data_IF_250861917753
#
_entry.id   IF_250861917753
#
_cell.length_a   1.000
_cell.length_b   1.000
_cell.length_c   1.000
_cell.angle_alpha   90.00
_cell.angle_beta   90.00
_cell.angle_gamma   90.00
#
_symmetry.space_group_name_H-M   'P 1'
#
loop_
_entity.id
_entity.type
_entity.pdbx_description
1 polymer ?
#
# COMPACT_ATOMS: atom_id res chain seq x y z
N UNK A 1 0.82 7.39 -12.89
CA UNK A 1 0.55 6.14 -12.51
C UNK A 1 0.64 5.35 -13.24
N UNK A 2 1.49 5.09 -14.55
CA UNK A 2 2.42 4.38 -15.15
C UNK A 2 3.11 4.09 -14.37
N UNK A 3 4.84 4.84 -13.90
CA UNK A 3 5.56 4.78 -13.19
C UNK A 3 5.56 3.98 -12.48
N UNK A 4 4.70 3.85 -11.31
CA UNK A 4 4.50 3.34 -10.04
C UNK A 4 4.01 2.32 -10.50
N UNK A 5 2.88 1.97 -11.29
CA UNK A 5 2.63 0.44 -11.23
C UNK A 5 4.21 0.24 -12.38
N UNK A 6 5.14 0.26 -12.88
CA UNK A 6 5.58 -0.44 -13.34
C UNK A 6 7.04 -0.91 -12.25
N UNK A 7 6.98 0.33 -11.23
CA UNK A 7 7.71 -0.39 -9.86
C UNK A 7 7.12 -1.13 -9.16
N UNK A 8 5.89 -1.25 -8.92
CA UNK A 8 4.90 -2.51 -8.56
C UNK A 8 5.28 -3.63 -9.38
N UNK A 9 5.18 -3.67 -11.11
CA UNK A 9 5.72 -4.90 -11.15
C UNK A 9 6.99 -5.50 -10.90
N UNK A 10 8.04 -4.48 -10.67
CA UNK A 10 9.36 -5.44 -10.03
C UNK A 10 9.04 -5.93 -9.21
N UNK A 11 8.60 -5.42 -7.83
CA UNK A 11 8.17 -6.01 -6.36
C UNK A 11 7.12 -7.29 -7.07
N UNK A 12 6.22 -7.39 -7.28
CA UNK A 12 5.69 -8.59 -7.74
C UNK A 12 6.09 -9.71 -8.34
N UNK A 13 7.22 -9.27 -9.52
CA UNK A 13 8.11 -10.16 -9.90
C UNK A 13 9.53 -11.26 -9.02
N UNK A 14 10.18 -9.93 -8.11
CA UNK A 14 10.75 -10.66 -7.22
C UNK A 14 10.04 -11.58 -5.98
N UNK A 15 8.92 -11.12 -5.43
CA UNK A 15 8.29 -12.27 -4.95
C UNK A 15 7.79 -13.64 -5.40
N UNK A 16 8.10 -13.72 -7.01
CA UNK A 16 7.12 -15.01 -7.85
C UNK A 16 7.74 -16.11 -6.84
N UNK A 17 7.11 -16.77 -6.36
CA UNK A 17 7.90 -18.44 -5.76
C UNK A 17 8.36 -17.99 -4.34
N UNK A 18 8.75 -17.13 -4.13
CA UNK A 18 8.62 -16.34 -2.13
C UNK A 18 7.35 -16.21 -1.54
N UNK A 19 7.55 -16.22 -0.19
CA UNK A 19 6.79 -16.37 0.68
C UNK A 19 6.27 -14.55 1.15
N UNK A 20 7.66 -14.42 1.36
CA UNK A 20 8.34 -13.12 1.78
C UNK A 20 9.88 -12.67 0.94
N UNK A 21 9.77 -11.14 0.66
CA UNK A 21 10.86 -10.90 0.13
C UNK A 21 12.35 -11.62 0.44
N UNK A 22 12.27 -11.88 2.21
CA UNK A 22 13.39 -12.79 2.95
C UNK A 22 12.98 -14.05 2.25
N UNK A 23 12.45 -14.66 1.76
CA UNK A 23 12.16 -16.10 1.68
C UNK A 23 11.10 -16.83 2.64
N UNK A 24 11.35 -17.14 3.60
CA UNK A 24 10.56 -17.82 4.49
C UNK A 24 9.80 -17.28 5.40
N UNK A 25 10.82 -16.23 5.34
CA UNK A 25 10.14 -15.00 6.60
C UNK A 25 10.50 -13.78 6.46
N UNK A 26 9.93 -12.53 6.98
CA UNK A 26 9.89 -11.35 7.05
C UNK A 26 11.37 -10.76 6.91
N UNK A 27 11.99 -10.68 5.94
CA UNK A 27 13.59 -10.18 5.64
C UNK A 27 13.45 -8.49 5.40
N UNK A 28 14.51 -8.07 4.98
CA UNK A 28 15.10 -6.61 5.36
C UNK A 28 13.86 -5.58 4.02
N UNK A 29 13.95 -6.17 3.02
CA UNK A 29 12.90 -5.67 1.84
C UNK A 29 11.49 -5.83 2.24
N UNK A 30 11.20 -6.61 2.97
CA UNK A 30 9.40 -6.56 3.46
C UNK A 30 9.15 -5.72 4.47
N UNK A 31 10.20 -5.50 5.75
CA UNK A 31 10.46 -4.08 6.21
C UNK A 31 10.47 -2.67 5.23
N UNK A 32 11.48 -2.43 4.42
CA UNK A 32 11.35 -1.38 3.78
C UNK A 32 9.90 -1.23 2.48
N UNK A 33 9.52 -2.46 2.30
CA UNK A 33 8.58 -2.48 1.67
C UNK A 33 6.87 -2.34 2.39
N UNK A 34 6.95 -2.28 3.43
CA UNK A 34 5.96 -1.62 4.60
C UNK A 34 4.98 -0.58 4.42
N UNK A 35 5.54 0.11 3.58
CA UNK A 35 5.04 1.50 2.72
C UNK A 35 3.58 1.17 1.86
N UNK A 36 4.16 -0.29 1.09
CA UNK A 36 3.20 -0.36 -0.14
C UNK A 36 2.27 -1.25 0.57
N UNK A 37 2.42 -2.10 1.88
CA UNK A 37 1.29 -2.83 2.37
C UNK A 37 0.52 -2.23 3.15
N UNK A 38 0.90 -0.81 4.38
CA UNK A 38 0.06 -0.27 4.41
C UNK A 38 -0.63 0.94 4.30
N UNK A 39 0.24 1.83 3.37
CA UNK A 39 -0.45 2.86 3.67
C UNK A 39 -1.03 2.82 1.91
N UNK A 40 -0.19 2.09 0.77
CA UNK A 40 -1.08 2.01 -0.64
C UNK A 40 -2.05 1.54 -0.57
N UNK A 41 -2.56 0.69 0.58
CA UNK A 41 -4.10 0.22 0.29
C UNK A 41 -4.92 1.40 1.46
N UNK A 42 -4.46 2.21 1.89
CA UNK A 42 -5.59 3.11 2.66
C UNK A 42 -5.52 4.24 1.66
N UNK A 43 -4.65 4.49 0.91
CA UNK A 43 -4.32 6.03 0.24
C UNK A 43 -5.25 5.47 -0.97
N UNK A 44 -5.53 4.25 -1.46
CA UNK A 44 -5.90 3.97 -2.50
C UNK A 44 -7.33 4.07 -2.15
N UNK A 45 -7.45 3.79 -1.25
CA UNK A 45 -9.21 3.75 -0.46
C UNK A 45 -9.76 5.30 -0.57
N UNK A 46 -8.73 5.95 -0.10
CA UNK A 46 -9.06 7.44 -0.02
C UNK A 46 -9.55 8.57 -0.89
N UNK A 47 -8.25 8.04 -1.77
CA UNK A 47 -8.78 8.62 -3.03
C UNK A 47 -9.53 7.77 -4.47
N UNK A 48 -10.10 7.33 -3.65
CA UNK A 48 -11.15 6.09 -4.40
C UNK A 48 -10.09 5.86 -6.30
N UNK A 49 -8.47 5.13 -6.22
CA UNK A 49 -7.78 4.64 -7.27
C UNK A 49 -7.19 3.08 -6.57
N UNK A 50 -6.96 2.31 -7.96
CA UNK A 50 -6.85 1.31 -7.79
C UNK A 50 -5.35 1.55 -8.26
N UNK A 51 -3.82 0.74 -7.83
CA UNK A 51 -2.79 0.47 -8.59
C UNK A 51 -1.93 -0.55 -8.37
N UNK A 52 -3.22 -1.32 -6.87
CA UNK A 52 -2.78 -2.90 -6.69
C UNK A 52 -3.60 -3.23 -6.50
N UNK A 53 -4.15 -4.26 -7.13
CA UNK A 53 -5.13 -5.28 -6.97
C UNK A 53 -4.90 -6.40 -7.88
N UNK A 54 -5.53 -7.43 -7.51
CA UNK A 54 -5.33 -9.28 -7.39
C UNK A 54 -5.69 -9.32 -9.31
N UNK A 55 -6.00 -8.62 -9.90
CA UNK A 55 -5.70 -8.92 -11.89
C UNK A 55 -4.57 -8.66 -11.57
N UNK A 56 -3.82 -7.65 -11.69
CA UNK A 56 -2.61 -7.06 -12.12
C UNK A 56 -1.36 -7.53 -11.27
N UNK A 57 -1.73 -7.75 -9.89
CA UNK A 57 -0.28 -7.66 -8.52
C UNK A 57 -1.12 -9.19 -7.94
N UNK A 58 -1.10 -10.30 -8.42
CA UNK A 58 -1.56 -11.03 -7.27
C UNK A 58 -0.56 -11.49 -6.35
N UNK A 59 0.63 -11.61 -6.60
CA UNK A 59 1.33 -12.35 -5.65
C UNK A 59 1.97 -11.01 -5.02
N UNK A 60 1.96 -9.93 -4.87
CA UNK A 60 1.76 -8.94 -4.06
C UNK A 60 1.22 -8.32 -3.37
N UNK A 61 -0.48 -8.49 -3.62
CA UNK A 61 -1.67 -8.84 -2.73
C UNK A 61 -1.61 -9.95 -1.94
N UNK A 62 -0.69 -10.97 -2.02
CA UNK A 62 -1.08 -12.02 -0.94
C UNK A 62 0.11 -12.43 -0.03
N UNK A 63 1.09 -11.10 -0.52
CA UNK A 63 2.21 -10.52 0.23
C UNK A 63 1.59 -9.90 1.49
N UNK A 64 1.09 -8.71 0.66
CA UNK A 64 0.36 -7.53 1.67
C UNK A 64 -0.31 -8.71 2.85
N UNK A 65 -1.44 -9.19 2.42
CA UNK A 65 -2.43 -9.73 3.08
C UNK A 65 -0.87 -10.97 4.12
N UNK A 66 -0.39 -11.61 4.16
CA UNK A 66 0.59 -12.08 4.71
C UNK A 66 1.63 -11.29 5.72
N UNK A 67 1.72 -10.35 5.02
CA UNK A 67 2.91 -9.24 5.69
C UNK A 67 2.17 -8.39 6.92
N UNK A 68 1.05 -7.76 6.74
CA UNK A 68 -0.40 -7.45 7.56
C UNK A 68 -1.02 -8.47 8.53
N UNK A 69 -0.56 -9.80 8.61
CA UNK A 69 -1.23 -10.55 9.21
C UNK A 69 -0.13 -11.08 10.23
N UNK A 70 1.41 -11.13 9.57
CA UNK A 70 2.18 -11.03 11.02
C UNK A 70 1.79 -10.59 12.24
N UNK A 71 2.40 -10.96 13.32
CA UNK A 71 1.78 -10.84 15.14
C UNK A 71 3.06 -9.16 14.71
N UNK A 72 4.33 -9.25 14.22
CA UNK A 72 4.66 -8.38 14.71
C UNK A 72 4.51 -7.05 13.74
N UNK A 73 3.99 -7.28 12.68
CA UNK A 73 3.62 -5.71 11.99
C UNK A 73 2.07 -5.84 12.74
N UNK A 74 0.88 -6.75 13.17
CA UNK A 74 -0.25 -6.27 13.81
C UNK A 74 0.12 -5.04 15.33
N UNK A 75 0.96 -5.68 16.12
CA UNK A 75 1.45 -5.02 17.11
C UNK A 75 2.70 -3.56 17.00
N UNK A 76 2.67 -3.06 15.99
CA UNK A 76 3.26 -2.47 15.66
C UNK A 76 3.08 -0.99 14.70
N UNK A 77 2.03 -1.76 14.09
CA UNK A 77 1.27 -1.05 13.02
C UNK A 77 0.30 -0.10 13.76
N UNK A 78 -0.13 1.44 13.25
CA UNK A 78 -1.26 2.16 13.45
C UNK A 78 -2.84 1.87 13.68
N UNK A 79 -3.83 1.92 13.83
CA UNK A 79 -4.74 1.23 13.49
C UNK A 79 -5.17 1.81 12.18
N UNK A 80 -6.25 0.65 11.30
CA UNK A 80 -6.15 1.38 9.86
C UNK A 80 -7.12 2.29 9.70
N UNK A 81 -8.17 2.02 10.87
CA UNK A 81 -9.43 3.17 11.14
C UNK A 81 -8.71 4.79 11.07
N UNK A 82 -7.77 5.20 12.23
CA UNK A 82 -7.25 6.02 12.26
C UNK A 82 -5.97 6.81 11.52
N UNK A 83 -5.61 5.92 10.12
CA UNK A 83 -5.16 6.26 9.07
C UNK A 83 -6.10 6.76 8.23
N UNK A 84 -7.22 5.90 7.74
CA UNK A 84 -8.05 6.48 6.74
C UNK A 84 -8.59 7.61 7.20
N UNK A 85 -9.23 8.17 8.66
CA UNK A 85 -9.38 9.44 9.19
C UNK A 85 -8.50 10.19 8.56
N UNK A 86 -6.79 10.06 8.77
CA UNK A 86 -6.10 11.26 9.19
C UNK A 86 -6.04 11.63 7.24
N UNK A 87 -6.23 10.80 6.42
CA UNK A 87 -5.75 11.08 5.14
C UNK A 87 -6.95 11.41 4.39
N UNK A 88 -8.00 10.84 5.01
CA UNK A 88 -9.23 11.65 4.27
C UNK A 88 -9.36 12.94 4.69
N UNK A 89 -8.75 13.24 6.10
CA UNK A 89 -9.33 14.87 6.65
C UNK A 89 -8.06 15.74 5.66
N UNK A 90 -6.91 15.10 5.44
CA UNK A 90 -5.91 16.04 5.15
C UNK A 90 -6.18 15.69 3.30
N UNK A 91 -6.67 15.00 2.65
CA UNK A 91 -7.42 15.39 1.20
C UNK A 91 -8.40 16.26 0.83
N UNK A 92 -9.61 16.16 2.10
CA UNK A 92 -10.29 17.11 2.06
C UNK A 92 -9.68 18.89 2.25
N UNK A 93 -9.24 18.80 2.85
CA UNK A 93 -8.09 20.31 3.10
C UNK A 93 -7.39 20.20 1.91
N UNK A 94 -6.59 19.56 1.02
CA UNK A 94 -5.91 19.71 -0.03
C UNK A 94 -7.08 20.52 -0.84
N UNK A 95 -8.74 19.72 -1.14
CA UNK A 95 -8.95 19.99 -2.26
C UNK A 95 -9.85 21.27 -1.74
N UNK A 96 -10.10 21.19 -0.96
CA UNK A 96 -10.52 23.08 -0.06
C UNK A 96 -9.52 24.40 -0.49
N UNK A 97 -8.28 24.18 -0.37
CA UNK A 97 -7.18 24.75 -0.55
C UNK A 97 -7.12 25.03 -2.45
N UNK A 98 -7.48 24.38 -2.37
CA UNK A 98 -7.61 24.41 -4.52
C UNK A 98 -8.28 25.63 -5.08
N UNK A 99 -7.75 26.55 -5.41
CA UNK A 99 -8.45 27.47 -5.79
C UNK A 99 -9.37 27.21 -7.03
N UNK A 100 -10.52 27.54 -6.94
CA UNK A 100 -11.96 27.69 -7.89
C UNK A 100 -11.73 28.25 -8.99
N UNK A 101 -11.21 27.99 -10.27
CA UNK A 101 -10.72 27.64 -11.46
C UNK A 101 -12.17 28.60 -11.90
N UNK A 102 -13.05 29.58 -12.27
CA UNK A 102 -14.19 30.21 -12.73
C UNK A 102 -13.69 29.77 -13.87
N UNK A 103 -14.69 29.16 -14.71
CA UNK A 103 -14.58 29.67 -16.46
C UNK A 103 -15.72 30.44 -16.94
#
# INVERSE_FOLDING_TARGET
MEEASELMRTLESELKGKRFFGGEGIGFLDIAANFVAFWVGVLQQVMGVSLIDEETFPVLCKWVEMFLSSSIVKETSPPRDKLLSFFQARLEARVASRPMVYK
#
